data_IF_620436729995
#
_entry.id   IF_620436729995
#
_cell.length_a   1.000
_cell.length_b   1.000
_cell.length_c   1.000
_cell.angle_alpha   90.00
_cell.angle_beta   90.00
_cell.angle_gamma   90.00
#
_symmetry.space_group_name_H-M   'P 1'
#
loop_
_entity.id
_entity.type
_entity.pdbx_description
1 polymer ?
#
# COMPACT_ATOMS: atom_id res chain seq x y z
N UNK A 1 -9.62 -8.15 7.83
CA UNK A 1 -9.98 -7.39 6.43
C UNK A 1 -11.33 -7.10 6.38
N UNK A 2 -11.48 -6.37 5.05
CA UNK A 2 -13.19 -6.46 4.47
C UNK A 2 -13.32 -7.36 3.40
N UNK A 3 -14.27 -7.63 3.31
CA UNK A 3 -14.71 -8.68 2.23
C UNK A 3 -14.09 -8.04 1.08
N UNK A 4 -13.60 -9.32 0.22
CA UNK A 4 -13.20 -9.00 -1.32
C UNK A 4 -13.90 -8.53 -2.16
N UNK A 5 -15.33 -9.23 -2.38
CA UNK A 5 -16.45 -8.32 -2.81
C UNK A 5 -16.67 -6.46 -2.76
N UNK A 6 -16.46 -6.49 -1.38
CA UNK A 6 -16.36 -5.28 -0.85
C UNK A 6 -15.15 -4.36 -1.53
N UNK A 7 -14.58 -4.95 -1.16
CA UNK A 7 -13.25 -4.14 -1.92
C UNK A 7 -13.52 -4.22 -3.16
N UNK A 8 -13.50 -4.95 -4.21
CA UNK A 8 -13.93 -4.23 -5.58
C UNK A 8 -14.84 -3.20 -6.15
N UNK A 9 -15.56 -3.09 -5.03
CA UNK A 9 -16.66 -1.94 -5.41
C UNK A 9 -15.98 -0.56 -4.98
N UNK A 10 -14.86 -0.01 -4.98
CA UNK A 10 -14.08 1.05 -5.09
C UNK A 10 -13.28 0.88 -6.33
N UNK A 11 -13.51 0.03 -7.33
CA UNK A 11 -12.87 -0.02 -8.32
C UNK A 11 -13.84 0.22 -9.65
N UNK A 12 -13.42 1.09 -10.93
CA UNK A 12 -14.83 1.02 -11.93
C UNK A 12 -14.88 -0.57 -12.54
N UNK A 13 -15.93 -0.54 -12.73
CA UNK A 13 -16.68 -1.15 -13.38
C UNK A 13 -15.90 -2.49 -14.17
N UNK A 14 -15.37 -2.06 -15.74
CA UNK A 14 -14.63 -2.46 -16.25
C UNK A 14 -13.23 -3.24 -15.53
N UNK A 15 -12.48 -2.88 -14.02
CA UNK A 15 -11.17 -3.46 -13.58
C UNK A 15 -12.12 -4.48 -12.75
N UNK A 16 -13.61 -4.42 -11.94
CA UNK A 16 -13.53 -5.16 -11.16
C UNK A 16 -14.60 -6.15 -11.82
N UNK A 17 -15.07 -6.44 -12.56
CA UNK A 17 -15.90 -7.27 -13.80
C UNK A 17 -14.83 -7.98 -13.99
N UNK A 18 -13.64 -7.98 -14.53
CA UNK A 18 -12.88 -8.80 -15.05
C UNK A 18 -12.20 -9.29 -14.11
N UNK A 19 -11.79 -10.71 -14.13
CA UNK A 19 -11.27 -11.46 -13.55
C UNK A 19 -9.52 -11.39 -13.11
N UNK A 20 -9.04 -11.51 -14.60
CA UNK A 20 -7.92 -10.87 -14.54
C UNK A 20 -7.53 -9.99 -13.49
N UNK A 21 -7.82 -8.59 -13.13
CA UNK A 21 -7.35 -7.65 -12.51
C UNK A 21 -7.71 -8.17 -10.84
N UNK A 22 -8.51 -8.86 -10.35
CA UNK A 22 -8.55 -9.78 -9.29
C UNK A 22 -7.47 -9.45 -8.06
N UNK A 23 -6.49 -9.98 -8.54
CA UNK A 23 -5.11 -10.10 -7.54
C UNK A 23 -4.52 -8.49 -7.84
N UNK A 24 -4.54 -7.73 -8.45
CA UNK A 24 -4.17 -6.53 -8.59
C UNK A 24 -5.07 -5.77 -7.72
N UNK A 25 -5.93 -5.93 -7.76
CA UNK A 25 -6.95 -5.00 -6.91
C UNK A 25 -7.20 -5.69 -5.40
N UNK A 26 -6.74 -7.21 -5.27
CA UNK A 26 -6.25 -7.45 -3.80
C UNK A 26 -4.83 -7.00 -3.35
N UNK A 27 -3.92 -6.95 -4.35
CA UNK A 27 -2.41 -5.89 -3.86
C UNK A 27 -2.40 -5.02 -3.49
N UNK A 28 -3.01 -4.31 -4.31
CA UNK A 28 -3.49 -2.81 -4.18
C UNK A 28 -3.70 -2.35 -2.54
N UNK A 29 -5.13 -3.15 -2.41
CA UNK A 29 -5.72 -3.28 -0.53
C UNK A 29 -4.52 -3.34 0.27
N UNK A 30 -3.77 -4.31 -0.16
CA UNK A 30 -2.69 -4.82 1.16
C UNK A 30 -1.76 -3.61 1.09
N UNK A 31 -1.11 -3.27 -0.24
CA UNK A 31 -0.54 -1.81 -0.03
C UNK A 31 -1.12 -0.87 0.54
N UNK A 32 -2.18 -0.64 0.41
CA UNK A 32 -3.02 0.90 0.72
C UNK A 32 -3.18 0.35 2.52
N UNK A 33 -3.17 -0.98 3.03
CA UNK A 33 -3.45 -1.08 4.31
C UNK A 33 -2.07 -1.05 4.64
N UNK A 34 -0.72 -1.38 4.19
CA UNK A 34 0.34 -1.17 4.60
C UNK A 34 0.80 0.27 4.99
N UNK A 35 0.18 1.31 3.92
CA UNK A 35 0.55 2.46 3.55
C UNK A 35 -0.14 2.78 5.13
N UNK A 36 -1.41 3.13 5.38
CA UNK A 36 -2.31 3.35 6.56
C UNK A 36 -1.24 3.42 7.88
N UNK A 37 -0.94 2.04 7.58
CA UNK A 37 0.37 1.53 9.31
C UNK A 37 1.19 2.26 9.26
N UNK A 38 1.73 2.52 7.98
CA UNK A 38 3.05 3.46 7.95
C UNK A 38 2.63 4.55 8.41
N UNK A 39 1.74 5.38 7.68
CA UNK A 39 1.06 6.64 8.18
C UNK A 39 0.33 7.06 9.11
N UNK A 40 0.35 6.28 9.99
CA UNK A 40 -0.17 6.31 11.75
C UNK A 40 1.08 6.21 12.53
N UNK A 41 2.28 5.17 11.85
CA UNK A 41 3.75 5.42 12.55
C UNK A 41 4.58 6.41 12.97
N UNK A 42 5.34 6.60 13.96
CA UNK A 42 6.60 7.37 13.96
C UNK A 42 7.02 7.67 12.57
N UNK A 43 7.53 6.41 11.66
CA UNK A 43 8.24 6.51 10.89
C UNK A 43 8.01 7.89 9.50
N UNK A 44 6.13 8.13 8.78
CA UNK A 44 6.00 9.14 8.76
C UNK A 44 6.32 10.49 8.27
N UNK A 45 6.81 10.80 9.46
CA UNK A 45 8.40 12.06 9.54
C UNK A 45 9.59 12.11 9.01
N UNK A 46 9.50 10.58 8.49
CA UNK A 46 11.22 10.73 7.49
C UNK A 46 10.64 10.33 6.23
N UNK A 47 9.26 9.86 5.82
CA UNK A 47 9.33 8.98 4.60
C UNK A 47 8.55 9.95 3.87
N UNK A 48 9.02 10.20 2.95
CA UNK A 48 8.32 10.72 1.62
C UNK A 48 7.76 9.75 0.34
N UNK A 49 6.34 9.59 -0.16
CA UNK A 49 6.08 8.33 -0.80
C UNK A 49 6.15 9.22 -1.99
N UNK A 50 6.50 8.05 -3.01
CA UNK A 50 7.29 8.42 -4.26
C UNK A 50 7.03 7.43 -5.15
N UNK A 51 7.12 7.81 -6.64
CA UNK A 51 6.89 6.69 -7.86
C UNK A 51 5.88 6.29 -7.95
N UNK A 52 5.57 4.88 -8.32
CA UNK A 52 4.36 4.90 -9.43
C UNK A 52 3.05 4.90 -7.99
N UNK A 53 3.38 3.82 -7.31
CA UNK A 53 1.95 3.64 -6.47
C UNK A 53 1.70 5.74 -6.08
N UNK A 54 2.38 5.84 -5.88
CA UNK A 54 2.15 7.38 -5.20
C UNK A 54 0.96 8.29 -6.59
N UNK A 55 2.27 7.94 -7.50
CA UNK A 55 1.01 8.42 -9.11
C UNK A 55 -0.21 8.07 -8.81
N UNK A 56 -0.36 6.94 -8.83
CA UNK A 56 -1.45 6.14 -9.15
C UNK A 56 -2.53 6.06 -7.88
N UNK A 57 -2.29 6.45 -7.00
CA UNK A 57 -3.60 7.15 -5.44
C UNK A 57 -3.42 8.23 -5.42
N UNK A 58 -2.88 8.88 -6.17
CA UNK A 58 -2.99 10.41 -6.21
C UNK A 58 -3.54 11.76 -7.75
N UNK A 59 -3.11 11.12 -8.54
CA UNK A 59 -3.02 11.30 -9.93
C UNK A 59 -4.58 11.01 -10.62
N UNK A 60 -5.20 10.04 -10.11
CA UNK A 60 -6.46 9.74 -11.06
C UNK A 60 -6.25 8.61 -12.28
N UNK A 61 -4.95 7.97 -12.17
CA UNK A 61 -4.58 7.14 -13.38
C UNK A 61 -5.38 5.85 -13.24
N UNK A 62 -5.74 5.09 -14.08
CA UNK A 62 -6.24 3.86 -13.98
C UNK A 62 -5.15 2.74 -14.66
N UNK A 63 -4.00 2.71 -13.68
CA UNK A 63 -3.51 1.38 -14.03
C UNK A 63 -2.86 1.21 -12.63
N UNK A 64 -2.38 0.07 -12.12
CA UNK A 64 -1.85 -0.17 -10.99
C UNK A 64 -0.35 -0.43 -11.18
N UNK A 65 -0.26 -0.46 -9.73
CA UNK A 65 1.39 -0.41 -9.36
C UNK A 65 1.61 -1.82 -8.01
N UNK A 66 2.95 -2.30 -8.20
CA UNK A 66 3.04 -3.59 -6.62
C UNK A 66 3.93 -2.75 -5.91
N UNK A 67 4.51 -1.95 -5.57
CA UNK A 67 5.39 -1.69 -4.55
C UNK A 67 5.08 -0.14 -3.94
N UNK A 68 5.66 -0.11 -2.64
CA UNK A 68 5.50 1.22 -1.88
C UNK A 68 7.05 1.75 -1.82
N UNK A 69 7.33 2.81 -2.19
CA UNK A 69 8.66 3.52 -2.73
C UNK A 69 8.45 4.82 -1.83
N UNK A 70 9.78 4.94 -0.65
CA UNK A 70 9.70 5.79 0.10
C UNK A 70 11.13 6.63 -0.62
N UNK A 71 11.67 8.48 -0.57
CA UNK A 71 12.63 9.16 -0.48
C UNK A 71 12.80 8.93 1.07
N UNK A 72 13.66 8.56 2.19
CA UNK A 72 14.09 8.69 3.23
C UNK A 72 15.13 10.03 3.72
N UNK A 73 14.30 10.78 4.69
CA UNK A 73 14.86 11.21 5.59
C UNK A 73 15.72 11.42 6.64
N UNK A 74 16.53 11.40 7.36
CA UNK A 74 17.45 11.31 8.55
C UNK A 74 17.10 10.01 8.82
N UNK A 75 16.97 9.01 7.75
CA UNK A 75 16.85 7.74 8.15
C UNK A 75 18.07 6.74 8.29
N UNK A 76 18.45 6.26 9.21
CA UNK A 76 19.50 5.50 9.63
C UNK A 76 18.93 3.74 9.94
N UNK A 77 19.94 2.78 9.66
CA UNK A 77 20.00 1.29 9.07
C UNK A 77 18.84 1.08 10.40
N UNK A 78 19.20 1.31 11.36
CA UNK A 78 18.04 1.34 12.74
C UNK A 78 16.39 1.43 12.56
N UNK A 79 16.16 2.72 11.88
CA UNK A 79 15.19 2.89 11.50
C UNK A 79 14.30 1.97 10.26
N UNK A 80 15.27 1.87 9.85
CA UNK A 80 15.08 0.47 8.24
C UNK A 80 14.49 -0.87 9.28
N UNK A 81 15.60 -1.45 9.57
CA UNK A 81 15.45 -2.85 10.33
C UNK A 81 13.61 -2.87 11.27
N UNK A 82 13.96 -1.38 12.36
CA UNK A 82 12.46 -1.78 13.09
C UNK A 82 11.25 -1.19 11.91
N UNK A 83 11.22 -0.35 11.65
CA UNK A 83 9.93 0.05 10.66
C UNK A 83 9.91 -1.14 9.57
N UNK A 84 10.78 -2.70 8.94
CA UNK A 84 10.36 -3.41 8.54
C UNK A 84 9.99 -4.55 9.56
N UNK A 85 10.62 -4.28 10.72
CA UNK A 85 10.11 -5.61 11.62
C UNK A 85 8.55 -5.37 11.86
N UNK A 86 8.19 -4.31 12.01
CA UNK A 86 6.97 -3.63 12.25
C UNK A 86 6.11 -3.98 11.53
N UNK A 87 6.26 -3.51 9.97
CA UNK A 87 5.12 -3.84 8.76
C UNK A 87 5.21 -5.05 8.63
N UNK A 88 6.23 -6.30 8.90
CA UNK A 88 6.08 -7.34 9.22
C UNK A 88 5.24 -8.39 10.29
N UNK A 89 5.33 -7.50 11.30
CA UNK A 89 4.37 -7.99 12.25
C UNK A 89 3.04 -7.49 12.05
N UNK A 90 2.93 -6.27 11.55
CA UNK A 90 1.75 -5.88 10.96
C UNK A 90 0.88 -6.91 10.35
N UNK A 91 1.69 -7.30 8.95
CA UNK A 91 0.95 -8.37 8.03
C UNK A 91 0.62 -9.24 8.66
N UNK A 92 1.16 -9.96 9.58
CA UNK A 92 1.07 -11.76 10.48
C UNK A 92 -0.23 -11.09 11.81
N UNK A 93 -0.68 -9.71 11.52
CA UNK A 93 -1.86 -9.49 12.37
C UNK A 93 -3.27 -9.77 11.61
N UNK A 94 -2.34 -9.36 9.79
CA UNK A 94 -4.02 -8.98 9.40
C UNK A 94 -4.34 -10.27 8.47
N UNK A 95 -3.47 -11.38 8.47
CA UNK A 95 -3.65 -12.99 8.25
C UNK A 95 -5.13 -12.89 9.27
#
# INVERSE_FOLDING_TARGET
MIEFDAVKNFYPPYLRENALYHKYILKEYILIMILDFLSSSSYVKKLAFIDGTSIRLTRGIDRFSEDLDFDCKDFHESDFNNMTDDVFIFCKKVE
#
